data_IF_520202452209
#
_entry.id   IF_520202452209
#
_cell.length_a   1.000
_cell.length_b   1.000
_cell.length_c   1.000
_cell.angle_alpha   90.00
_cell.angle_beta   90.00
_cell.angle_gamma   90.00
#
_symmetry.space_group_name_H-M   'P 1'
#
loop_
_entity.id
_entity.type
_entity.pdbx_description
1 polymer ?
#
# COMPACT_ATOMS: atom_id res chain seq x y z
N UNK A 1 -31.69 -27.96 18.97
CA UNK A 1 -30.87 -26.95 19.58
C UNK A 1 -29.22 -27.24 18.63
N UNK A 2 -29.08 -26.14 18.27
CA UNK A 2 -27.47 -26.11 17.73
C UNK A 2 -26.51 -26.29 18.56
N UNK A 3 -25.37 -26.62 18.08
CA UNK A 3 -24.25 -27.00 18.58
C UNK A 3 -23.47 -25.20 19.10
N UNK A 4 -23.98 -24.57 20.17
CA UNK A 4 -23.60 -23.16 19.99
C UNK A 4 -21.93 -23.74 20.60
N UNK A 5 -21.02 -22.53 19.93
CA UNK A 5 -19.49 -22.95 20.06
C UNK A 5 -18.63 -22.31 21.46
N UNK A 6 -17.98 -22.76 21.65
CA UNK A 6 -17.14 -22.56 22.99
C UNK A 6 -17.25 -21.17 23.36
N UNK A 7 -16.91 -20.39 22.57
CA UNK A 7 -16.67 -19.13 22.82
C UNK A 7 -18.55 -18.48 23.14
N UNK A 8 -19.28 -18.67 22.48
CA UNK A 8 -21.01 -18.15 23.14
C UNK A 8 -20.87 -18.98 24.47
N UNK A 9 -20.81 -20.48 24.49
CA UNK A 9 -21.06 -20.90 25.68
C UNK A 9 -20.06 -20.29 27.28
N UNK A 10 -19.11 -20.20 27.03
CA UNK A 10 -17.95 -19.07 28.27
C UNK A 10 -18.91 -17.61 28.18
N UNK A 11 -19.06 -17.05 27.28
CA UNK A 11 -19.31 -15.61 27.45
C UNK A 11 -20.57 -14.98 27.80
N UNK A 12 -21.47 -16.32 27.73
CA UNK A 12 -23.08 -16.56 28.06
C UNK A 12 -22.92 -17.02 30.04
N UNK A 13 -21.84 -17.50 30.42
CA UNK A 13 -21.70 -18.38 31.63
C UNK A 13 -20.89 -17.85 32.69
N UNK A 14 -19.62 -17.01 32.04
CA UNK A 14 -18.55 -16.31 33.06
C UNK A 14 -17.97 -18.01 33.25
N UNK A 15 -17.88 -18.84 33.33
CA UNK A 15 -17.47 -19.94 34.01
C UNK A 15 -16.56 -20.87 32.60
N UNK A 16 -15.58 -21.92 33.35
CA UNK A 16 -14.99 -22.96 32.28
C UNK A 16 -14.75 -23.75 33.31
N UNK A 17 -15.39 -25.24 32.45
CA UNK A 17 -14.84 -26.35 32.82
C UNK A 17 -13.61 -26.81 32.63
N UNK A 18 -12.89 -27.22 33.67
CA UNK A 18 -12.08 -27.89 33.51
C UNK A 18 -11.95 -29.49 32.71
N UNK A 19 -10.59 -29.59 32.37
CA UNK A 19 -10.89 -31.57 32.12
C UNK A 19 -11.20 -32.48 32.92
N UNK A 20 -10.76 -32.23 34.21
CA UNK A 20 -11.24 -32.90 35.09
C UNK A 20 -12.39 -32.74 36.09
N UNK A 21 -13.76 -31.81 35.76
CA UNK A 21 -14.56 -31.38 35.88
C UNK A 21 -14.85 -30.60 36.78
N UNK A 22 -13.52 -29.66 37.28
CA UNK A 22 -13.74 -28.87 38.01
C UNK A 22 -14.25 -27.12 37.54
N UNK A 23 -14.67 -26.54 38.15
CA UNK A 23 -15.77 -25.48 37.96
C UNK A 23 -14.74 -24.44 37.93
N UNK A 24 -14.57 -23.10 37.19
CA UNK A 24 -13.55 -21.64 37.40
C UNK A 24 -14.76 -20.94 36.91
N UNK A 25 -14.60 -19.63 37.47
CA UNK A 25 -14.95 -18.38 37.42
C UNK A 25 -13.58 -18.08 36.41
N UNK A 26 -14.32 -17.06 35.09
CA UNK A 26 -13.52 -16.62 34.03
C UNK A 26 -13.13 -14.97 34.77
N UNK A 27 -12.03 -14.73 34.83
CA UNK A 27 -11.45 -13.62 34.72
C UNK A 27 -11.30 -12.55 33.88
N UNK A 28 -10.67 -13.36 32.79
CA UNK A 28 -10.90 -12.89 31.31
C UNK A 28 -10.41 -13.48 30.28
N UNK A 29 -11.21 -13.55 29.02
CA UNK A 29 -11.07 -14.86 27.88
C UNK A 29 -10.87 -13.34 26.54
N UNK A 30 -10.22 -13.93 25.93
CA UNK A 30 -9.87 -13.43 24.48
C UNK A 30 -10.38 -14.70 22.99
N UNK A 31 -11.07 -13.86 22.23
CA UNK A 31 -11.56 -15.35 21.01
C UNK A 31 -10.66 -15.00 19.99
N UNK A 32 -9.79 -15.95 19.33
CA UNK A 32 -9.37 -15.72 17.56
C UNK A 32 -10.29 -16.58 17.37
N UNK A 33 -10.25 -16.88 16.09
CA UNK A 33 -11.28 -17.41 15.54
C UNK A 33 -11.16 -19.09 15.72
N UNK A 34 -10.54 -19.44 15.97
CA UNK A 34 -9.68 -20.92 16.13
C UNK A 34 -9.72 -20.82 17.53
N UNK A 35 -9.36 -20.01 18.47
CA UNK A 35 -8.77 -19.82 19.90
C UNK A 35 -9.43 -19.29 20.96
N UNK A 36 -9.24 -19.52 21.45
CA UNK A 36 -9.69 -19.00 22.87
C UNK A 36 -8.71 -19.67 23.85
N UNK A 37 -8.29 -18.19 24.23
CA UNK A 37 -7.58 -17.98 25.92
C UNK A 37 -8.15 -17.51 27.03
N UNK A 38 -8.27 -18.31 27.91
CA UNK A 38 -8.91 -17.83 28.95
C UNK A 38 -8.12 -17.96 30.35
N UNK A 39 -7.97 -16.52 30.97
CA UNK A 39 -7.81 -16.51 32.33
C UNK A 39 -8.59 -17.36 33.34
N UNK A 40 -8.62 -17.40 34.71
CA UNK A 40 -9.72 -18.26 35.30
C UNK A 40 -9.17 -17.52 36.70
N UNK A 41 -10.24 -16.80 37.75
CA UNK A 41 -9.86 -16.11 39.10
C UNK A 41 -9.08 -16.69 40.01
N UNK A 42 -8.16 -18.29 39.83
CA UNK A 42 -7.24 -18.85 40.41
C UNK A 42 -5.75 -18.62 39.91
N UNK A 43 -5.63 -17.64 38.92
CA UNK A 43 -4.22 -17.61 38.19
C UNK A 43 -4.10 -18.84 37.19
N UNK A 44 -5.14 -19.57 36.88
CA UNK A 44 -4.72 -20.75 35.80
C UNK A 44 -5.20 -20.04 34.67
N UNK A 45 -4.18 -20.46 33.88
CA UNK A 45 -4.08 -19.57 32.31
C UNK A 45 -4.19 -20.96 31.43
N UNK A 46 -5.28 -20.58 30.72
CA UNK A 46 -5.03 -21.47 29.42
C UNK A 46 -5.52 -21.46 28.07
N UNK A 47 -5.03 -22.04 26.71
CA UNK A 47 -5.49 -21.99 25.64
C UNK A 47 -5.98 -23.23 25.23
N UNK A 48 -7.42 -23.27 24.57
CA UNK A 48 -8.54 -24.10 24.02
C UNK A 48 -8.89 -23.31 22.39
N UNK A 49 -8.96 -24.66 21.76
CA UNK A 49 -9.45 -24.75 20.16
C UNK A 49 -11.06 -23.86 20.44
N UNK A 50 -11.75 -23.38 19.97
CA UNK A 50 -13.36 -23.04 19.55
C UNK A 50 -14.35 -23.78 19.15
N UNK A 51 -13.92 -25.22 19.96
CA UNK A 51 -14.53 -26.83 18.79
C UNK A 51 -16.16 -26.38 19.43
N UNK A 52 -17.29 -26.73 19.39
CA UNK A 52 -18.65 -26.88 18.86
C UNK A 52 -19.00 -28.41 19.76
N UNK A 53 -17.76 -29.28 19.64
CA UNK A 53 -17.64 -30.68 19.88
C UNK A 53 -17.34 -30.92 21.27
N UNK A 54 -15.94 -30.27 21.81
CA UNK A 54 -15.35 -30.78 22.79
C UNK A 54 -16.13 -30.93 24.07
N UNK A 55 -14.81 -31.77 25.17
CA UNK A 55 -15.86 -31.72 26.54
C UNK A 55 -15.87 -30.69 27.01
N UNK A 56 -15.69 -29.55 26.96
CA UNK A 56 -16.17 -28.57 27.78
C UNK A 56 -17.30 -27.84 27.27
N UNK A 57 -17.43 -27.78 26.06
CA UNK A 57 -18.58 -27.34 25.34
C UNK A 57 -19.85 -28.30 25.61
N UNK A 58 -19.41 -28.98 25.34
CA UNK A 58 -20.69 -30.34 25.97
C UNK A 58 -21.11 -30.37 27.46
N UNK A 59 -19.88 -30.23 28.21
CA UNK A 59 -20.25 -30.43 29.21
C UNK A 59 -20.74 -28.48 30.24
N UNK A 60 -20.48 -27.60 29.57
CA UNK A 60 -21.45 -26.14 29.70
C UNK A 60 -22.90 -26.44 29.23
N UNK A 61 -23.25 -27.24 28.02
CA UNK A 61 -24.64 -27.55 27.54
C UNK A 61 -25.28 -28.28 27.90
N UNK A 62 -24.81 -29.16 29.41
CA UNK A 62 -25.17 -30.03 29.64
C UNK A 62 -25.50 -29.31 31.33
N UNK A 63 -24.85 -28.77 31.91
CA UNK A 63 -24.90 -28.35 33.52
C UNK A 63 -24.28 -28.85 34.32
N UNK A 64 -23.34 -29.44 33.95
CA UNK A 64 -22.63 -30.96 34.20
C UNK A 64 -21.26 -30.47 34.89
N UNK A 65 -20.78 -30.42 36.17
CA UNK A 65 -19.45 -30.23 37.34
C UNK A 65 -19.71 -30.92 38.03
N UNK A 66 -18.08 -31.66 38.37
CA UNK A 66 -18.10 -32.62 39.67
C UNK A 66 -17.10 -31.69 40.83
N UNK A 67 -16.63 -30.46 40.37
CA UNK A 67 -16.50 -29.46 42.17
C UNK A 67 -16.13 -28.42 41.49
N UNK A 68 -16.46 -27.11 42.15
CA UNK A 68 -15.80 -26.03 42.11
C UNK A 68 -14.85 -25.73 42.84
N UNK A 69 -13.65 -24.95 41.58
CA UNK A 69 -12.37 -24.33 42.23
C UNK A 69 -12.44 -23.16 43.50
N UNK A 70 -11.62 -24.24 44.41
CA UNK A 70 -11.73 -23.21 45.74
C UNK A 70 -11.22 -21.91 46.00
N UNK A 71 -10.26 -21.44 44.64
CA UNK A 71 -9.27 -20.36 44.80
C UNK A 71 -10.16 -19.36 43.83
N UNK A 72 -11.36 -19.82 42.99
CA UNK A 72 -12.09 -18.98 41.89
C UNK A 72 -12.94 -18.07 42.35
N UNK A 73 -13.30 -18.19 43.86
CA UNK A 73 -14.78 -17.93 44.43
C UNK A 73 -15.84 -17.59 43.41
N UNK A 74 -16.02 -18.74 42.77
CA UNK A 74 -17.61 -19.04 42.17
C UNK A 74 -18.52 -19.08 43.30
N UNK A 75 -19.27 -17.50 42.72
CA UNK A 75 -20.45 -17.11 43.90
C UNK A 75 -21.48 -18.23 44.18
N UNK A 76 -22.16 -18.58 44.81
CA UNK A 76 -23.76 -19.26 44.57
C UNK A 76 -25.00 -18.68 43.93
N UNK A 77 -24.86 -17.24 43.44
CA UNK A 77 -25.22 -16.74 41.92
C UNK A 77 -24.88 -17.54 40.74
N UNK A 78 -23.40 -17.47 40.82
CA UNK A 78 -22.80 -17.63 39.49
C UNK A 78 -23.02 -19.23 39.39
N UNK A 79 -22.96 -20.18 40.37
CA UNK A 79 -23.65 -21.54 40.24
C UNK A 79 -25.00 -21.48 39.57
N UNK A 80 -25.30 -20.94 40.48
CA UNK A 80 -27.42 -20.92 40.10
C UNK A 80 -27.72 -20.45 38.73
N UNK A 81 -27.14 -19.51 38.18
CA UNK A 81 -27.11 -19.07 36.89
C UNK A 81 -26.76 -20.44 36.07
N UNK A 82 -25.77 -20.92 36.22
CA UNK A 82 -25.24 -22.34 35.82
C UNK A 82 -25.74 -23.40 36.06
N UNK A 83 -26.75 -23.23 36.78
CA UNK A 83 -27.52 -24.85 37.28
C UNK A 83 -29.34 -24.67 36.39
N UNK A 84 -29.75 -23.41 36.63
CA UNK A 84 -30.89 -23.09 36.45
C UNK A 84 -30.77 -23.61 34.53
N UNK A 85 -32.09 -24.04 34.14
CA UNK A 85 -32.36 -24.31 32.57
C UNK A 85 -32.62 -22.90 31.71
N UNK A 86 -32.00 -21.75 31.70
CA UNK A 86 -32.59 -20.37 30.55
C UNK A 86 -33.14 -21.11 29.50
N UNK A 87 -34.16 -21.28 29.42
CA UNK A 87 -35.32 -21.27 28.71
C UNK A 87 -35.49 -20.16 28.33
N UNK A 88 -34.56 -19.56 27.15
CA UNK A 88 -34.45 -17.82 26.41
C UNK A 88 -34.42 -17.92 25.51
N UNK A 89 -35.26 -18.93 25.14
CA UNK A 89 -35.68 -18.92 23.04
C UNK A 89 -37.02 -17.45 23.35
N UNK A 90 -36.66 -16.70 23.78
CA UNK A 90 -37.62 -15.06 23.73
C UNK A 90 -36.69 -14.28 24.35
N UNK A 91 -36.92 -13.03 23.64
CA UNK A 91 -36.95 -11.47 23.31
C UNK A 91 -37.03 -10.42 25.03
N UNK A 92 -35.63 -10.36 25.22
CA UNK A 92 -35.61 -8.59 25.78
C UNK A 92 -34.55 -8.31 26.16
N UNK A 93 -33.28 -8.30 25.22
CA UNK A 93 -31.98 -7.51 25.15
C UNK A 93 -32.00 -5.96 24.49
N UNK A 94 -32.31 -5.17 25.83
CA UNK A 94 -32.73 -3.61 25.17
C UNK A 94 -31.08 -3.21 25.02
N UNK A 95 -31.07 -3.67 23.67
CA UNK A 95 -29.97 -2.70 22.75
C UNK A 95 -30.13 -0.82 22.75
N UNK A 96 -28.99 -0.05 23.83
CA UNK A 96 -29.18 1.08 23.79
C UNK A 96 -28.37 1.02 22.21
N UNK A 97 -28.47 1.21 21.32
CA UNK A 97 -28.29 1.73 20.08
C UNK A 97 -27.49 3.28 19.90
N UNK A 98 -26.28 2.96 20.59
CA UNK A 98 -25.40 4.49 20.57
C UNK A 98 -24.93 4.88 19.47
N UNK A 99 -25.50 5.13 18.23
CA UNK A 99 -25.35 5.47 16.49
C UNK A 99 -24.16 6.54 16.47
N UNK A 100 -22.83 5.72 16.81
CA UNK A 100 -21.83 6.11 16.16
C UNK A 100 -22.40 6.76 14.62
N UNK A 101 -21.93 7.85 14.08
CA UNK A 101 -22.46 8.40 12.54
C UNK A 101 -22.05 7.39 11.33
N UNK A 102 -22.70 6.97 10.51
CA UNK A 102 -22.90 5.78 9.80
C UNK A 102 -22.37 7.14 8.51
N UNK A 103 -20.87 7.48 8.50
CA UNK A 103 -20.50 7.72 7.36
C UNK A 103 -20.53 6.93 6.38
N UNK A 104 -22.02 6.64 5.73
CA UNK A 104 -21.71 5.73 4.40
C UNK A 104 -20.64 6.09 3.52
N UNK A 105 -19.58 5.17 3.37
CA UNK A 105 -18.93 5.14 2.27
C UNK A 105 -19.62 5.64 1.01
N UNK A 106 -19.14 6.61 0.54
CA UNK A 106 -19.90 6.84 -0.55
C UNK A 106 -19.26 6.47 -1.98
N UNK A 107 -19.14 5.54 -2.43
CA UNK A 107 -19.02 4.37 -3.91
C UNK A 107 -19.08 5.54 -4.82
N UNK A 108 -17.99 6.07 -5.64
CA UNK A 108 -17.74 6.74 -6.66
C UNK A 108 -18.58 6.13 -7.76
N UNK A 109 -19.66 6.03 -7.96
CA UNK A 109 -20.63 5.71 -9.10
C UNK A 109 -20.29 5.87 -10.30
N UNK A 110 -20.11 5.20 -11.09
CA UNK A 110 -19.61 5.42 -12.30
C UNK A 110 -20.28 5.98 -12.97
N UNK A 111 -20.54 7.66 -13.12
CA UNK A 111 -21.04 8.61 -13.79
C UNK A 111 -20.38 8.52 -15.41
N UNK A 112 -20.92 8.36 -16.71
CA UNK A 112 -21.06 8.12 -17.98
C UNK A 112 -20.86 9.78 -18.20
N UNK A 113 -20.00 10.28 -19.04
CA UNK A 113 -20.75 11.10 -20.82
C UNK A 113 -20.31 12.43 -20.48
N UNK A 114 -19.85 12.94 -21.26
CA UNK A 114 -20.33 14.25 -21.63
C UNK A 114 -19.91 15.36 -20.94
N UNK A 115 -18.30 16.56 -21.35
CA UNK A 115 -18.78 17.82 -21.48
C UNK A 115 -19.55 18.54 -22.44
N UNK A 116 -19.42 19.77 -22.59
CA UNK A 116 -19.31 20.91 -23.19
C UNK A 116 -19.16 22.34 -22.59
N UNK A 117 -18.89 23.47 -23.24
CA UNK A 117 -17.96 24.10 -22.89
C UNK A 117 -18.63 25.39 -23.18
N UNK A 118 -18.53 26.82 -22.56
CA UNK A 118 -18.57 27.46 -23.12
C UNK A 118 -18.17 28.94 -22.37
N UNK A 119 -16.72 29.53 -22.76
CA UNK A 119 -16.12 30.66 -21.86
C UNK A 119 -16.80 31.90 -23.11
N UNK A 120 -16.42 33.06 -22.41
CA UNK A 120 -16.09 34.30 -23.25
C UNK A 120 -15.45 35.30 -22.55
N UNK A 121 -14.80 35.68 -23.19
CA UNK A 121 -13.55 37.05 -22.97
C UNK A 121 -14.50 38.61 -23.33
N UNK A 122 -13.97 39.26 -22.39
CA UNK A 122 -12.83 40.32 -22.78
C UNK A 122 -12.00 41.41 -21.34
N UNK A 123 -11.40 41.91 -21.46
CA UNK A 123 -10.57 42.76 -20.56
C UNK A 123 -10.18 44.17 -20.25
N UNK A 124 -9.71 44.54 -19.95
CA UNK A 124 -8.76 46.33 -20.01
C UNK A 124 -9.82 47.35 -18.77
N UNK A 125 -9.39 47.97 -18.26
CA UNK A 125 -7.41 49.24 -18.16
C UNK A 125 -7.08 49.63 -16.72
N UNK A 126 -5.92 49.28 -16.20
CA UNK A 126 -5.46 50.19 -15.80
C UNK A 126 -4.90 50.57 -14.17
N UNK A 127 -3.98 50.50 -13.43
CA UNK A 127 -3.78 51.22 -12.17
C UNK A 127 -3.07 52.53 -12.39
N UNK A 128 -2.14 53.28 -11.45
CA UNK A 128 -1.77 53.10 -10.56
C UNK A 128 -1.82 53.71 -8.55
N UNK A 129 -0.71 53.40 -7.96
CA UNK A 129 0.16 54.27 -7.03
C UNK A 129 -0.91 54.73 -6.01
N UNK A 130 -0.47 55.01 -4.26
CA UNK A 130 1.06 54.81 -4.21
C UNK A 130 1.45 54.23 -2.58
N UNK A 131 2.29 54.58 -2.09
CA UNK A 131 3.11 54.25 -0.52
C UNK A 131 2.79 53.56 0.53
N UNK A 132 3.83 53.34 1.05
CA UNK A 132 4.05 52.17 1.90
C UNK A 132 4.98 53.38 2.81
N UNK A 133 5.39 53.18 4.39
CA UNK A 133 5.85 51.80 5.24
C UNK A 133 5.75 51.89 6.49
N UNK A 134 5.78 50.57 7.21
CA UNK A 134 6.04 50.52 8.67
C UNK A 134 6.80 51.05 9.11
N UNK A 135 7.60 50.41 10.80
CA UNK A 135 6.84 49.47 11.63
C UNK A 135 7.67 50.41 13.03
N UNK A 136 6.98 50.04 14.41
CA UNK A 136 8.05 49.81 15.79
C UNK A 136 6.97 49.55 16.72
N UNK A 137 7.53 48.11 17.36
CA UNK A 137 7.58 47.68 18.47
C UNK A 137 7.12 48.16 20.09
N UNK A 138 7.45 47.65 20.89
CA UNK A 138 6.76 47.15 22.27
C UNK A 138 6.45 47.14 23.62
N UNK A 139 6.57 46.31 24.58
CA UNK A 139 6.98 45.82 25.80
C UNK A 139 6.05 46.01 27.12
N UNK A 140 5.33 44.85 27.65
CA UNK A 140 5.30 44.37 29.23
C UNK A 140 4.74 43.08 29.66
N UNK A 141 4.86 42.02 30.33
CA UNK A 141 5.94 41.90 31.59
C UNK A 141 4.52 41.57 32.66
N UNK A 142 4.74 40.77 33.44
CA UNK A 142 5.46 39.98 34.55
C UNK A 142 5.60 38.93 35.47
N UNK A 143 6.73 38.18 35.45
CA UNK A 143 7.63 37.52 36.37
C UNK A 143 6.38 37.06 37.31
N UNK A 144 6.96 35.45 38.08
CA UNK A 144 7.68 34.72 38.67
C UNK A 144 6.98 33.35 38.67
N UNK A 145 7.88 32.16 38.93
CA UNK A 145 9.37 31.95 39.07
C UNK A 145 9.63 31.57 41.30
N UNK A 146 10.62 31.00 40.93
CA UNK A 146 11.30 29.74 40.76
C UNK A 146 11.90 28.33 41.67
N UNK A 147 12.99 27.55 41.69
CA UNK A 147 13.82 27.08 42.52
C UNK A 147 13.55 25.52 42.77
N UNK A 148 14.87 24.30 42.85
CA UNK A 148 16.01 24.68 42.85
C UNK A 148 16.89 23.20 42.85
N UNK A 149 18.09 23.26 42.10
CA UNK A 149 19.19 22.10 42.49
C UNK A 149 19.19 20.19 42.43
N UNK A 150 20.07 19.78 42.14
CA UNK A 150 21.70 19.62 41.22
C UNK A 150 21.82 18.27 41.80
N UNK A 151 23.46 17.43 41.45
CA UNK A 151 24.42 18.29 40.69
C UNK A 151 25.40 16.38 40.36
N UNK A 152 25.73 16.05 39.55
CA UNK A 152 27.12 16.59 39.08
C UNK A 152 27.75 15.59 37.59
N UNK A 153 28.50 15.48 37.11
CA UNK A 153 29.78 15.15 36.44
C UNK A 153 30.85 14.51 37.14
N UNK A 154 31.77 13.61 36.39
CA UNK A 154 32.69 14.01 35.11
C UNK A 154 32.99 12.48 34.42
N UNK A 155 33.72 12.52 33.01
CA UNK A 155 34.40 11.56 32.18
C UNK A 155 35.88 11.65 32.81
N UNK A 156 37.14 11.12 31.56
CA UNK A 156 36.69 10.78 30.44
C UNK A 156 37.91 9.10 29.97
N UNK A 157 37.71 9.13 28.86
CA UNK A 157 39.29 8.84 28.25
C UNK A 157 39.24 8.36 26.35
N UNK A 158 40.30 8.71 26.03
CA UNK A 158 39.96 8.60 24.44
C UNK A 158 40.89 7.92 23.68
N UNK A 159 40.76 7.45 22.61
CA UNK A 159 41.78 6.52 21.31
C UNK A 159 41.73 6.88 20.07
N UNK A 160 43.03 7.12 19.39
CA UNK A 160 42.66 7.94 18.05
C UNK A 160 42.54 6.69 16.85
N UNK A 161 42.82 6.64 15.70
CA UNK A 161 42.93 6.28 14.09
C UNK A 161 44.19 6.12 13.72
N UNK A 162 44.78 5.76 13.16
CA UNK A 162 43.94 6.46 11.66
C UNK A 162 44.10 5.74 10.47
N UNK A 163 43.96 6.31 8.90
CA UNK A 163 44.60 5.88 7.76
C UNK A 163 44.31 4.51 6.80
N UNK A 164 43.62 4.95 5.62
CA UNK A 164 43.72 3.41 4.30
C UNK A 164 44.93 3.53 3.32
N UNK A 165 45.22 2.81 2.86
CA UNK A 165 46.15 2.37 1.28
C UNK A 165 46.32 2.28 0.39
N UNK A 166 46.21 2.61 -0.64
CA UNK A 166 46.92 2.56 -2.00
C UNK A 166 46.08 1.56 -2.84
N UNK A 167 46.16 1.26 -4.08
CA UNK A 167 47.10 1.31 -5.10
C UNK A 167 46.90 1.83 -7.04
N UNK A 168 47.42 2.11 -7.12
CA UNK A 168 47.60 2.50 -8.89
C UNK A 168 46.78 1.75 -9.72
N UNK A 169 46.57 2.48 -11.16
CA UNK A 169 47.05 3.88 -11.73
C UNK A 169 46.40 3.95 -13.03
N UNK A 170 46.63 4.92 -13.87
CA UNK A 170 45.90 5.37 -15.33
C UNK A 170 46.17 5.00 -16.45
N UNK A 171 45.75 5.04 -17.38
CA UNK A 171 45.97 5.72 -18.89
C UNK A 171 45.83 4.78 -20.56
N UNK A 172 45.23 5.51 -21.18
CA UNK A 172 45.04 5.31 -22.45
C UNK A 172 43.66 5.65 -22.37
N UNK A 173 43.62 6.12 -24.17
CA UNK A 173 44.43 7.23 -24.54
C UNK A 173 43.61 8.10 -25.72
N UNK A 174 43.97 9.07 -25.72
CA UNK A 174 43.21 10.03 -26.72
C UNK A 174 43.43 10.17 -28.27
N UNK A 175 42.74 10.40 -28.93
CA UNK A 175 42.74 10.20 -30.66
C UNK A 175 41.81 11.22 -31.14
N UNK A 176 42.62 12.14 -31.66
CA UNK A 176 41.72 13.54 -31.95
C UNK A 176 42.71 13.27 -33.58
N UNK A 177 41.36 13.30 -34.65
CA UNK A 177 42.16 13.08 -36.04
C UNK A 177 41.58 14.63 -36.62
N UNK A 178 42.16 15.06 -37.01
CA UNK A 178 42.37 16.19 -37.93
C UNK A 178 41.84 16.27 -39.32
N UNK A 179 41.59 17.47 -39.84
CA UNK A 179 41.93 17.52 -41.39
C UNK A 179 41.08 16.66 -42.80
N UNK A 180 40.42 16.99 -43.23
CA UNK A 180 40.59 17.07 -44.71
C UNK A 180 39.45 18.19 -45.49
N UNK A 181 40.04 18.93 -46.12
CA UNK A 181 38.95 19.88 -46.94
C UNK A 181 39.10 19.58 -48.77
N UNK A 182 37.99 19.84 -48.64
CA UNK A 182 37.58 20.49 -50.56
C UNK A 182 38.74 20.21 -51.34
N UNK A 183 38.05 19.89 -52.46
CA UNK A 183 37.78 20.58 -53.89
C UNK A 183 36.65 20.44 -54.28
N UNK A 184 35.93 21.73 -54.98
CA UNK A 184 34.98 21.71 -55.75
C UNK A 184 35.08 21.95 -57.41
N UNK A 185 33.83 21.26 -58.14
CA UNK A 185 34.18 21.32 -59.78
C UNK A 185 32.20 21.67 -59.94
N UNK A 186 32.66 22.77 -60.70
CA UNK A 186 32.39 22.82 -62.33
C UNK A 186 31.92 22.17 -62.75
N UNK A 187 31.47 22.32 -64.18
CA UNK A 187 30.26 23.25 -64.40
C UNK A 187 29.71 22.68 -65.93
N UNK A 188 27.87 22.91 -65.58
CA UNK A 188 27.26 23.29 -66.97
C UNK A 188 25.84 23.91 -66.85
N UNK A 189 25.57 25.28 -66.78
CA UNK A 189 25.29 25.54 -68.01
C UNK A 189 24.00 25.55 -68.50
N UNK A 190 22.97 25.74 -68.52
CA UNK A 190 21.74 25.11 -68.55
C UNK A 190 20.57 26.22 -69.12
N UNK A 191 20.71 27.08 -69.72
CA UNK A 191 20.07 28.42 -70.91
C UNK A 191 18.33 28.44 -70.09
N UNK A 192 18.34 30.03 -69.80
CA UNK A 192 17.09 30.89 -69.80
C UNK A 192 16.21 30.86 -70.95
N UNK A 193 14.44 30.91 -70.62
CA UNK A 193 13.81 31.81 -70.89
C UNK A 193 12.87 31.93 -69.91
N UNK A 194 13.03 33.49 -69.57
CA UNK A 194 11.51 34.39 -69.56
C UNK A 194 10.49 34.16 -70.23
N UNK A 195 9.35 34.18 -69.60
CA UNK A 195 8.04 34.94 -70.23
C UNK A 195 7.32 35.47 -69.29
N UNK A 196 6.70 36.66 -69.30
CA UNK A 196 5.99 37.72 -69.01
C UNK A 196 4.26 38.05 -69.19
N UNK A 197 3.77 38.79 -68.65
CA UNK A 197 2.49 38.60 -69.25
C UNK A 197 1.48 37.50 -68.93
N UNK A 198 0.43 37.47 -68.68
CA UNK A 198 -0.48 38.49 -67.88
C UNK A 198 -1.26 38.23 -67.22
N UNK A 199 -2.05 39.41 -66.20
CA UNK A 199 -2.81 39.17 -64.84
C UNK A 199 -3.94 37.93 -64.72
N UNK A 200 -3.32 36.90 -63.65
CA UNK A 200 -4.90 36.25 -63.06
C UNK A 200 -5.14 36.68 -61.63
N UNK A 201 -7.17 37.02 -61.60
CA UNK A 201 -7.89 37.22 -60.05
C UNK A 201 -6.84 36.21 -59.50
N UNK A 202 -6.93 37.34 -58.05
CA UNK A 202 -6.45 36.13 -56.99
C UNK A 202 -7.23 35.16 -56.53
N UNK A 203 -7.22 33.55 -57.26
CA UNK A 203 -7.47 32.22 -56.33
C UNK A 203 -8.00 32.55 -55.40
N UNK A 204 -9.59 32.33 -54.59
CA UNK A 204 -9.50 32.00 -53.04
C UNK A 204 -8.96 31.21 -52.78
N UNK A 205 -8.44 31.79 -51.22
CA UNK A 205 -7.33 30.77 -50.57
C UNK A 205 -8.52 29.96 -50.04
N UNK A 206 -8.41 28.60 -50.33
CA UNK A 206 -9.17 27.47 -49.43
C UNK A 206 -9.29 27.95 -48.32
N UNK A 207 -10.12 28.50 -47.42
CA UNK A 207 -10.40 28.66 -46.05
C UNK A 207 -9.80 26.81 -45.45
N UNK A 208 -9.09 26.82 -44.70
CA UNK A 208 -8.40 25.65 -44.37
C UNK A 208 -9.97 25.22 -42.97
N UNK A 209 -10.71 24.37 -43.88
CA UNK A 209 -11.71 24.11 -42.96
C UNK A 209 -11.15 22.99 -41.79
N UNK A 210 -11.18 23.36 -40.46
CA UNK A 210 -10.69 23.12 -39.27
C UNK A 210 -10.75 21.43 -39.55
N UNK A 211 -9.83 20.48 -38.79
CA UNK A 211 -10.43 18.96 -38.90
C UNK A 211 -11.43 18.81 -38.10
N UNK A 212 -11.69 17.78 -38.57
CA UNK A 212 -13.21 16.93 -38.01
C UNK A 212 -12.97 16.55 -36.41
N UNK A 213 -13.49 17.15 -35.66
CA UNK A 213 -13.24 16.72 -33.56
C UNK A 213 -13.26 15.35 -33.84
N UNK A 214 -12.11 14.95 -32.87
CA UNK A 214 -11.56 13.53 -32.86
C UNK A 214 -12.72 12.42 -32.35
N UNK A 215 -12.87 11.48 -32.82
CA UNK A 215 -14.04 10.77 -32.57
C UNK A 215 -13.40 9.99 -31.23
N UNK A 216 -14.23 9.47 -30.13
CA UNK A 216 -13.89 9.07 -29.01
C UNK A 216 -12.71 7.60 -28.79
N UNK A 217 -12.94 6.98 -29.86
CA UNK A 217 -12.00 6.00 -30.12
C UNK A 217 -10.55 6.76 -30.63
N UNK A 218 -10.36 7.72 -31.64
CA UNK A 218 -9.41 8.30 -31.61
C UNK A 218 -8.47 8.81 -30.62
N UNK A 219 -9.43 9.61 -29.65
CA UNK A 219 -9.19 10.26 -28.30
C UNK A 219 -8.45 8.73 -27.54
N UNK A 220 -9.08 7.92 -27.72
CA UNK A 220 -8.23 6.51 -26.59
C UNK A 220 -7.57 5.92 -27.46
N UNK A 221 -7.05 5.97 -28.62
CA UNK A 221 -6.11 5.77 -29.70
C UNK A 221 -4.69 6.69 -28.96
N UNK A 222 -4.91 7.49 -29.00
CA UNK A 222 -3.83 8.84 -28.89
C UNK A 222 -3.44 9.07 -27.61
N UNK A 223 -4.51 8.41 -26.44
CA UNK A 223 -4.52 8.28 -25.14
C UNK A 223 -3.40 7.13 -24.61
N UNK A 224 -3.52 6.00 -25.31
CA UNK A 224 -2.81 5.11 -25.26
C UNK A 224 -1.35 5.17 -25.79
N UNK A 225 -1.49 6.24 -26.94
CA UNK A 225 0.16 6.48 -27.05
C UNK A 225 0.88 7.48 -26.55
N UNK A 226 -0.03 8.99 -25.92
CA UNK A 226 0.34 9.74 -24.86
C UNK A 226 1.75 9.11 -23.77
N UNK A 227 2.29 9.88 -23.55
CA UNK A 227 3.13 10.28 -22.58
C UNK A 227 2.54 11.25 -21.38
N UNK A 228 3.64 11.07 -20.25
CA UNK A 228 3.12 11.92 -19.27
C UNK A 228 4.12 13.47 -19.75
N UNK A 229 5.16 13.40 -20.32
CA UNK A 229 5.85 14.22 -20.67
C UNK A 229 6.07 14.80 -22.26
N UNK A 230 5.03 14.63 -23.15
CA UNK A 230 4.05 14.83 -24.07
C UNK A 230 2.97 16.18 -23.83
N UNK A 231 3.68 17.16 -24.14
CA UNK A 231 2.89 18.83 -24.14
C UNK A 231 2.03 18.90 -25.27
N UNK A 232 1.25 17.66 -25.97
CA UNK A 232 0.43 18.17 -27.25
C UNK A 232 -1.16 17.60 -26.68
N UNK A 233 -1.44 18.85 -27.40
CA UNK A 233 -3.48 19.14 -26.94
C UNK A 233 -3.83 18.48 -28.36
N UNK A 234 -4.97 17.72 -27.77
CA UNK A 234 -5.52 17.09 -28.96
C UNK A 234 -6.57 17.74 -29.40
N UNK A 235 -6.64 19.21 -29.23
CA UNK A 235 -7.98 20.11 -29.21
C UNK A 235 -7.34 21.01 -30.42
N UNK A 236 -5.96 20.44 -30.85
CA UNK A 236 -5.10 21.79 -31.62
C UNK A 236 -5.49 21.79 -33.04
N UNK A 237 -6.81 21.08 -33.55
CA UNK A 237 -7.27 21.08 -34.76
C UNK A 237 -6.69 20.42 -35.31
N UNK A 238 -5.54 19.32 -35.55
CA UNK A 238 -4.74 18.85 -35.68
C UNK A 238 -5.50 17.32 -36.73
N UNK A 239 -5.44 16.83 -37.64
CA UNK A 239 -6.03 15.63 -38.23
C UNK A 239 -5.24 14.33 -37.78
N UNK A 240 -6.01 13.22 -37.04
CA UNK A 240 -5.67 12.10 -36.31
C UNK A 240 -4.56 11.73 -36.70
N UNK A 241 -4.50 11.47 -37.95
CA UNK A 241 -3.17 11.10 -38.65
C UNK A 241 -2.03 11.19 -38.26
N UNK A 242 -1.81 12.65 -38.49
CA UNK A 242 -0.53 13.33 -37.86
C UNK A 242 0.06 13.34 -36.39
N UNK A 243 -1.56 13.44 -35.65
CA UNK A 243 -1.13 13.26 -33.94
C UNK A 243 -0.74 12.03 -33.63
N UNK A 244 -1.55 10.76 -34.54
CA UNK A 244 -0.88 9.59 -34.36
C UNK A 244 0.55 9.20 -34.73
N UNK A 245 0.71 9.15 -36.31
CA UNK A 245 2.12 8.96 -36.76
C UNK A 245 3.36 10.26 -35.79
N UNK A 246 2.97 11.43 -35.12
CA UNK A 246 4.01 11.44 -34.31
C UNK A 246 4.27 11.32 -33.31
N UNK A 247 3.20 10.79 -32.22
CA UNK A 247 2.98 10.10 -31.35
C UNK A 247 3.89 8.54 -31.11
N UNK A 248 3.14 7.75 -31.95
CA UNK A 248 4.11 6.69 -32.98
C UNK A 248 5.56 6.85 -33.05
N UNK A 249 5.84 7.99 -33.56
CA UNK A 249 7.39 8.38 -33.97
C UNK A 249 8.06 8.40 -32.56
N UNK A 250 7.62 9.06 -31.70
CA UNK A 250 8.40 9.43 -30.18
C UNK A 250 8.22 8.10 -29.56
N UNK A 251 7.21 7.32 -29.31
CA UNK A 251 6.86 5.82 -28.31
C UNK A 251 8.33 4.95 -29.15
N UNK A 252 8.25 4.82 -30.51
CA UNK A 252 9.27 4.30 -31.16
C UNK A 252 10.64 4.70 -30.64
N UNK A 253 10.97 5.76 -30.68
CA UNK A 253 12.65 6.50 -29.87
C UNK A 253 12.50 6.52 -28.69
N UNK A 254 11.50 6.31 -27.99
CA UNK A 254 11.73 6.17 -26.30
C UNK A 254 12.27 4.56 -26.26
N UNK A 255 11.40 3.76 -27.14
CA UNK A 255 12.09 2.35 -26.96
C UNK A 255 13.12 2.21 -27.66
N UNK A 256 13.58 2.52 -28.28
CA UNK A 256 15.21 2.27 -28.53
C UNK A 256 15.97 3.11 -27.93
N UNK A 257 15.77 4.25 -27.27
CA UNK A 257 16.62 4.76 -26.36
C UNK A 257 16.85 3.90 -25.10
N UNK A 258 15.77 3.52 -24.30
CA UNK A 258 16.12 2.69 -23.35
C UNK A 258 16.65 1.44 -24.21
N UNK A 259 16.44 0.78 -25.01
CA UNK A 259 17.46 -0.34 -25.04
C UNK A 259 18.66 -0.10 -25.82
N UNK A 260 19.13 1.34 -26.62
CA UNK A 260 20.54 1.47 -26.43
C UNK A 260 21.05 1.64 -25.08
N UNK A 261 20.74 2.76 -24.00
CA UNK A 261 21.06 3.05 -22.56
C UNK A 261 20.82 1.86 -21.72
N UNK A 262 19.73 1.95 -20.65
CA UNK A 262 19.60 1.42 -19.52
C UNK A 262 18.79 -0.25 -19.35
N UNK A 263 18.18 -0.27 -20.63
CA UNK A 263 17.77 -1.63 -21.20
C UNK A 263 16.65 -2.28 -19.63
N UNK A 264 16.67 -1.85 -18.36
CA UNK A 264 16.01 -1.94 -17.44
C UNK A 264 14.59 -1.91 -17.34
N UNK A 265 13.30 -2.87 -16.75
CA UNK A 265 12.40 -3.11 -16.67
C UNK A 265 11.85 -2.24 -15.24
N UNK A 266 11.09 -0.96 -15.03
CA UNK A 266 11.02 -0.41 -14.42
C UNK A 266 10.75 -0.92 -12.66
N UNK A 267 9.49 -1.66 -12.91
CA UNK A 267 9.05 -2.44 -11.42
C UNK A 267 10.38 -3.58 -11.25
N UNK A 268 11.31 -4.15 -12.44
CA UNK A 268 12.72 -4.91 -11.47
C UNK A 268 13.07 -4.37 -11.09
N UNK A 269 13.49 -2.56 -11.65
CA UNK A 269 14.83 -1.94 -10.88
C UNK A 269 14.23 -1.80 -9.52
N UNK A 270 12.97 -1.09 -9.66
CA UNK A 270 12.21 -0.41 -8.28
C UNK A 270 12.42 -1.71 -7.35
N UNK A 271 12.29 -2.92 -7.67
CA UNK A 271 12.35 -3.81 -6.55
C UNK A 271 14.08 -4.44 -6.18
N UNK A 272 14.90 -3.90 -7.07
CA UNK A 272 16.12 -3.88 -6.54
C UNK A 272 16.48 -2.76 -5.69
N UNK A 273 16.15 -1.63 -6.01
CA UNK A 273 16.29 -0.50 -5.08
C UNK A 273 15.52 -0.39 -3.75
N UNK A 274 14.34 -1.10 -3.72
CA UNK A 274 13.64 -1.01 -2.31
C UNK A 274 14.43 -2.44 -1.68
N UNK A 275 14.50 -3.38 -2.48
CA UNK A 275 15.49 -4.36 -1.45
C UNK A 275 16.89 -4.03 -0.97
N UNK A 276 17.58 -2.96 -1.90
CA UNK A 276 18.62 -2.68 -1.29
C UNK A 276 18.12 -1.94 0.24
N UNK A 277 17.55 -1.21 -0.04
CA UNK A 277 16.97 0.05 0.94
C UNK A 277 16.80 -0.71 2.21
N UNK A 278 16.02 -1.88 2.32
CA UNK A 278 15.81 -2.97 3.66
C UNK A 278 17.17 -3.58 3.94
N UNK A 279 17.70 -4.12 3.10
CA UNK A 279 18.92 -4.83 3.74
C UNK A 279 19.99 -3.93 4.02
N UNK A 280 20.47 -2.76 3.43
CA UNK A 280 20.79 -1.73 4.06
C UNK A 280 20.75 -1.53 5.34
N UNK A 281 19.13 -1.14 5.83
CA UNK A 281 18.72 -1.40 7.21
C UNK A 281 18.28 -2.38 8.19
N UNK A 282 19.06 -3.25 8.10
CA UNK A 282 19.40 -4.51 8.76
C UNK A 282 17.75 -5.39 8.61
N UNK A 283 17.06 -5.38 7.39
CA UNK A 283 16.01 -6.44 7.54
C UNK A 283 16.96 -7.96 6.55
N UNK A 284 16.02 -9.15 7.02
CA UNK A 284 16.31 -9.66 5.91
C UNK A 284 14.98 -10.18 4.75
N UNK A 285 15.59 -10.33 3.56
CA UNK A 285 15.27 -10.20 2.06
C UNK A 285 14.22 -12.06 2.39
N UNK A 286 12.85 -12.14 2.65
CA UNK A 286 12.41 -13.23 2.02
C UNK A 286 11.73 -13.94 0.73
N UNK A 287 12.25 -14.53 0.18
CA UNK A 287 11.19 -14.92 -0.95
C UNK A 287 10.61 -16.25 -0.57
N UNK A 288 9.24 -16.22 -0.41
CA UNK A 288 7.79 -17.23 -0.26
C UNK A 288 7.25 -17.61 -1.54
N UNK A 289 6.62 -19.31 -1.11
CA UNK A 289 5.61 -19.17 -2.50
C UNK A 289 4.41 -18.88 -2.76
N UNK A 290 4.58 -18.42 -3.61
CA UNK A 290 3.04 -17.77 -4.69
C UNK A 290 1.59 -18.93 -4.49
N UNK A 291 2.20 -19.87 -4.25
CA UNK A 291 0.95 -21.02 -4.06
C UNK A 291 1.47 -21.35 -2.51
N UNK A 292 -0.17 -20.90 -1.88
CA UNK A 292 -0.54 -21.19 -0.34
C UNK A 292 -1.32 -22.23 -0.29
N UNK A 293 -1.87 -22.34 0.80
CA UNK A 293 -3.05 -23.32 1.20
C UNK A 293 -4.41 -22.61 1.46
N UNK A 294 -5.32 -22.98 1.11
CA UNK A 294 -6.64 -21.84 1.40
C UNK A 294 -6.61 -22.33 2.89
N UNK A 295 -6.18 -23.44 3.83
CA UNK A 295 -5.76 -23.35 5.15
C UNK A 295 -4.95 -21.72 5.63
N UNK A 296 -4.51 -21.44 5.20
CA UNK A 296 -3.65 -19.78 5.52
C UNK A 296 -5.12 -19.26 5.49
N UNK A 297 -5.57 -18.92 4.21
CA UNK A 297 -6.85 -17.88 4.03
C UNK A 297 -7.93 -17.74 5.01
N UNK A 298 -7.97 -19.10 5.05
CA UNK A 298 -9.32 -18.70 6.47
C UNK A 298 -8.39 -18.70 7.48
N UNK A 299 -7.17 -18.79 8.29
CA UNK A 299 -6.36 -18.42 9.20
C UNK A 299 -5.80 -16.53 9.33
N UNK A 300 -5.99 -15.92 7.85
CA UNK A 300 -6.29 -14.63 8.14
C UNK A 300 -7.41 -13.90 7.71
N UNK A 301 -8.37 -15.14 8.43
CA UNK A 301 -10.09 -14.82 8.81
C UNK A 301 -10.73 -14.61 7.57
N UNK A 302 -10.21 -15.07 6.26
CA UNK A 302 -10.89 -14.15 5.05
C UNK A 302 -12.19 -15.12 4.87
N UNK A 303 -12.46 -16.32 5.50
CA UNK A 303 -13.83 -16.94 5.23
C UNK A 303 -14.64 -16.26 6.35
N UNK A 304 -14.55 -14.93 6.87
CA UNK A 304 -16.19 -14.44 7.46
C UNK A 304 -16.14 -12.80 6.33
N UNK A 305 -14.48 -13.18 5.50
CA UNK A 305 -14.97 -11.70 4.27
C UNK A 305 -15.58 -12.20 3.13
N UNK A 306 -17.16 -11.95 2.76
CA UNK A 306 -17.39 -12.37 1.82
C UNK A 306 -17.19 -11.88 0.24
N UNK A 307 -16.30 -10.99 0.44
CA UNK A 307 -15.53 -9.95 -0.88
C UNK A 307 -14.38 -10.26 -1.04
N UNK A 308 -13.59 -10.43 0.25
CA UNK A 308 -12.50 -10.70 -0.46
C UNK A 308 -11.79 -11.90 -0.76
N UNK A 309 -13.07 -13.11 0.34
CA UNK A 309 -13.39 -14.54 -0.35
C UNK A 309 -13.68 -14.49 -1.75
N UNK A 310 -14.49 -13.74 -2.42
CA UNK A 310 -14.32 -13.67 -3.62
C UNK A 310 -13.25 -13.57 -4.73
N UNK A 311 -12.22 -12.63 -4.09
CA UNK A 311 -11.40 -12.06 -5.01
C UNK A 311 -10.10 -13.11 -5.50
N UNK A 312 -10.07 -14.55 -4.26
CA UNK A 312 -9.24 -15.48 -4.36
C UNK A 312 -8.95 -16.16 -5.39
N UNK A 313 -7.98 -16.35 -6.39
CA UNK A 313 -7.95 -17.15 -7.31
C UNK A 313 -7.41 -18.57 -6.62
N UNK A 314 -8.19 -19.23 -6.74
CA UNK A 314 -8.06 -20.61 -6.30
C UNK A 314 -7.60 -21.69 -7.57
N UNK A 315 -6.73 -22.46 -7.11
CA UNK A 315 -5.44 -23.55 -8.26
C UNK A 315 -6.35 -24.99 -7.61
N UNK A 316 -6.83 -25.42 -6.62
CA UNK A 316 -7.26 -26.83 -6.92
C UNK A 316 -8.71 -26.48 -5.12
N UNK A 317 -8.48 -27.55 -4.94
CA UNK A 317 -9.69 -27.41 -3.25
C UNK A 317 -8.85 -27.06 -2.12
N UNK A 318 -7.26 -27.44 -2.29
CA UNK A 318 -6.17 -26.86 -1.05
C UNK A 318 -5.45 -26.23 -1.02
N UNK A 319 -5.23 -25.22 -2.36
CA UNK A 319 -4.41 -24.16 -2.86
C UNK A 319 -5.11 -23.20 -3.41
N UNK A 320 -4.43 -21.85 -2.93
CA UNK A 320 -4.72 -20.43 -3.86
C UNK A 320 -3.46 -20.12 -3.99
N UNK A 321 -3.49 -18.69 -5.27
CA UNK A 321 -2.60 -17.40 -5.74
C UNK A 321 -2.34 -16.95 -4.22
N UNK A 322 -1.88 -16.49 -3.72
CA UNK A 322 -1.94 -15.57 -2.62
C UNK A 322 -2.30 -14.33 -2.95
N UNK A 323 -3.40 -13.71 -2.18
CA UNK A 323 -4.03 -12.00 -2.20
C UNK A 323 -2.97 -11.13 -1.62
N UNK A 324 -2.03 -11.55 -0.88
CA UNK A 324 -1.08 -10.67 0.25
C UNK A 324 0.23 -11.74 0.43
N UNK A 325 1.19 -11.14 1.06
CA UNK A 325 2.22 -11.91 1.54
C UNK A 325 2.21 -12.08 3.07
N UNK A 326 1.54 -11.86 4.34
CA UNK A 326 1.46 -11.65 5.54
C UNK A 326 1.44 -13.34 6.03
N UNK A 327 0.67 -14.34 5.19
CA UNK A 327 0.61 -15.59 5.19
C UNK A 327 1.96 -16.32 5.92
N UNK A 328 2.88 -16.10 4.83
CA UNK A 328 4.19 -16.26 4.92
C UNK A 328 4.71 -15.51 5.84
N UNK A 329 4.71 -14.76 5.90
CA UNK A 329 5.57 -13.22 6.73
C UNK A 329 5.58 -13.89 8.21
N UNK A 330 3.90 -14.02 8.58
CA UNK A 330 3.62 -14.77 9.88
C UNK A 330 4.23 -15.81 10.61
N UNK A 331 4.68 -16.54 9.38
CA UNK A 331 5.66 -18.22 9.49
C UNK A 331 6.90 -17.86 9.71
N UNK A 332 7.12 -17.27 9.01
CA UNK A 332 8.83 -16.51 9.22
C UNK A 332 9.08 -15.71 10.57
N UNK A 333 8.65 -14.74 10.58
CA UNK A 333 8.17 -14.24 11.78
C UNK A 333 8.73 -15.51 13.41
N UNK A 334 7.62 -16.10 13.38
CA UNK A 334 7.40 -17.13 14.10
C UNK A 334 8.71 -18.45 13.97
N UNK A 335 9.35 -18.68 12.54
CA UNK A 335 10.37 -19.48 12.60
C UNK A 335 11.42 -18.98 13.11
N UNK A 336 12.15 -18.12 12.60
CA UNK A 336 13.11 -16.94 13.10
C UNK A 336 13.37 -16.54 14.35
N UNK A 337 12.20 -15.95 14.87
CA UNK A 337 12.00 -15.91 16.70
C UNK A 337 12.97 -17.11 17.46
N UNK A 338 13.05 -18.15 16.90
CA UNK A 338 13.55 -19.00 17.43
C UNK A 338 15.09 -19.17 17.14
N UNK A 339 15.62 -18.89 16.65
CA UNK A 339 17.26 -18.60 16.34
C UNK A 339 17.86 -17.04 15.55
N UNK A 340 17.16 -16.04 15.44
CA UNK A 340 17.76 -15.04 15.43
C UNK A 340 17.23 -13.94 16.22
N UNK A 341 18.36 -12.97 17.15
CA UNK A 341 18.28 -12.03 18.08
C UNK A 341 17.15 -10.97 18.00
N UNK A 342 16.66 -10.74 18.97
CA UNK A 342 15.99 -9.62 19.05
C UNK A 342 16.22 -8.11 18.51
N UNK A 343 15.57 -7.08 17.75
CA UNK A 343 13.71 -7.61 17.07
C UNK A 343 14.13 -8.20 15.79
N UNK A 344 13.74 -8.78 15.34
CA UNK A 344 12.92 -10.21 14.26
C UNK A 344 12.64 -8.83 13.04
N UNK A 345 13.63 -8.50 11.75
CA UNK A 345 13.13 -7.69 10.82
C UNK A 345 13.00 -8.55 9.32
N UNK A 346 12.66 -8.44 9.21
CA UNK A 346 12.15 -8.93 7.50
C UNK A 346 11.34 -8.58 6.29
N UNK A 347 11.99 -8.87 5.63
CA UNK A 347 10.46 -8.25 4.15
C UNK A 347 10.31 -9.22 2.97
N UNK A 348 9.61 -8.94 2.28
CA UNK A 348 9.54 -9.87 1.40
C UNK A 348 9.17 -8.98 -0.11
N UNK A 349 9.55 -8.73 -1.05
CA UNK A 349 8.70 -8.21 -2.68
C UNK A 349 8.53 -9.39 -3.39
N UNK A 350 7.30 -9.69 -4.00
CA UNK A 350 6.95 -10.37 -5.09
C UNK A 350 5.13 -10.31 -5.31
N UNK A 351 4.74 -11.09 -6.43
CA UNK A 351 3.50 -10.78 -7.00
C UNK A 351 2.30 -11.43 -5.78
N UNK A 352 1.48 -10.78 -5.85
CA UNK A 352 -0.06 -11.00 -5.13
C UNK A 352 -0.85 -10.90 -6.65
N UNK A 353 -2.14 -11.93 -6.01
CA UNK A 353 -3.23 -11.78 -6.87
C UNK A 353 -4.75 -11.35 -6.35
N UNK A 354 -5.70 -11.12 -7.09
CA UNK A 354 -6.61 -10.84 -6.65
C UNK A 354 -8.08 -10.95 -7.74
N UNK A 355 -9.17 -11.17 -7.99
CA UNK A 355 -9.41 -10.70 -8.92
C UNK A 355 -10.23 -9.44 -8.85
N UNK A 356 -10.17 -8.73 -9.94
CA UNK A 356 -10.47 -7.39 -9.74
C UNK A 356 -11.56 -6.62 -10.62
N UNK A 357 -12.30 -6.01 -10.78
CA UNK A 357 -13.22 -5.13 -11.66
C UNK A 357 -13.48 -3.95 -11.99
N UNK A 358 -12.06 -3.23 -11.34
CA UNK A 358 -11.68 -2.04 -11.75
C UNK A 358 -9.90 -1.85 -11.99
N UNK A 359 -10.31 -1.78 -13.00
CA UNK A 359 -8.75 -2.14 -14.05
C UNK A 359 -8.18 -0.46 -14.06
N UNK A 360 -9.08 0.67 -13.34
CA UNK A 360 -7.96 1.94 -13.23
C UNK A 360 -7.25 1.72 -12.08
N UNK A 361 -7.49 1.54 -10.84
CA UNK A 361 -6.49 1.51 -10.20
C UNK A 361 -6.32 0.46 -9.42
N UNK A 362 -6.53 -0.80 -9.54
CA UNK A 362 -6.72 -1.97 -8.75
C UNK A 362 -5.96 -2.95 -10.84
N UNK A 363 -5.53 -4.26 -10.23
CA UNK A 363 -4.86 -5.10 -11.16
C UNK A 363 -5.06 -6.22 -10.44
N UNK A 364 -4.94 -7.84 -11.26
CA UNK A 364 -5.30 -9.12 -10.68
C UNK A 364 -4.10 -9.33 -9.88
N UNK A 365 -3.23 -8.95 -11.08
CA UNK A 365 -1.80 -9.53 -10.29
C UNK A 365 -1.31 -7.65 -10.18
N UNK A 366 -0.15 -7.87 -8.66
CA UNK A 366 0.31 -6.81 -8.25
C UNK A 366 1.44 -7.13 -7.79
N UNK A 367 2.70 -6.36 -7.54
CA UNK A 367 4.02 -6.77 -7.13
C UNK A 367 3.91 -6.26 -5.64
N UNK A 368 3.68 -6.42 -4.16
CA UNK A 368 3.69 -6.06 -2.99
C UNK A 368 4.82 -6.16 -2.26
N UNK A 369 5.53 -5.29 -1.67
CA UNK A 369 6.26 -4.55 -0.67
C UNK A 369 5.71 -5.34 0.62
N UNK A 370 6.29 -5.63 1.26
CA UNK A 370 5.35 -6.25 2.73
C UNK A 370 6.52 -6.52 3.94
N UNK A 371 6.66 -5.08 4.46
CA UNK A 371 7.86 -5.31 5.58
C UNK A 371 7.34 -5.66 6.73
N UNK A 372 7.90 -6.04 7.72
CA UNK A 372 7.68 -6.34 9.20
C UNK A 372 9.02 -6.28 10.62
N UNK A 373 8.48 -6.00 11.30
CA UNK A 373 9.83 -6.33 12.51
C UNK A 373 8.70 -6.63 13.76
N UNK A 374 9.55 -7.51 14.20
CA UNK A 374 8.70 -7.72 15.85
C UNK A 374 9.72 -7.53 16.66
N UNK A 375 9.26 -7.44 18.17
CA UNK A 375 9.96 -7.75 19.56
C UNK A 375 10.35 -6.02 19.36
N UNK A 376 11.22 -5.75 20.30
CA UNK A 376 11.82 -4.51 20.72
C UNK A 376 11.71 -3.40 19.27
N UNK A 377 11.63 -2.16 19.80
CA UNK A 377 10.91 -0.89 18.76
C UNK A 377 9.87 -1.23 18.42
N UNK A 378 8.80 -2.03 18.30
CA UNK A 378 7.43 -2.03 17.55
C UNK A 378 6.33 -0.68 18.00
N UNK A 379 7.00 0.08 17.87
CA UNK A 379 6.13 0.86 18.04
C UNK A 379 5.62 1.73 16.57
N UNK A 380 4.55 2.99 17.48
CA UNK A 380 3.91 3.55 16.07
C UNK A 380 5.41 4.59 15.53
N UNK A 381 5.85 5.48 16.19
CA UNK A 381 6.68 6.23 16.34
C UNK A 381 7.57 5.77 14.78
N UNK A 382 8.84 4.83 15.60
CA UNK A 382 9.42 3.58 14.25
C UNK A 382 8.37 3.42 13.15
N UNK A 383 7.45 3.28 13.34
CA UNK A 383 6.85 2.83 12.30
C UNK A 383 6.91 3.85 10.96
N UNK A 384 6.19 4.83 11.45
CA UNK A 384 5.61 6.10 10.72
C UNK A 384 7.37 6.67 9.86
N UNK A 385 8.40 6.32 10.97
CA UNK A 385 9.42 6.39 10.70
C UNK A 385 10.26 5.75 9.25
N UNK A 386 10.08 4.58 9.54
CA UNK A 386 10.68 3.69 8.54
C UNK A 386 9.95 4.02 7.05
N UNK A 387 8.72 4.61 7.03
CA UNK A 387 7.78 4.68 5.86
C UNK A 387 7.77 6.07 5.39
N UNK A 388 8.99 6.50 6.39
CA UNK A 388 8.99 8.44 6.16
C UNK A 388 10.46 8.04 4.97
N UNK A 389 11.56 7.29 5.90
CA UNK A 389 12.78 7.12 5.48
C UNK A 389 12.71 6.51 3.65
N UNK A 390 11.47 5.48 3.99
CA UNK A 390 11.55 4.92 2.77
C UNK A 390 10.50 5.82 1.30
N UNK A 391 9.91 6.60 1.84
CA UNK A 391 8.56 7.48 0.40
C UNK A 391 10.24 8.86 0.31
N UNK A 392 10.22 9.33 1.41
CA UNK A 392 12.01 10.40 1.18
C UNK A 392 13.02 9.73 0.11
N UNK A 393 13.30 8.43 0.44
CA UNK A 393 14.28 7.84 -0.46
C UNK A 393 13.81 7.44 -1.64
N UNK A 394 12.24 7.20 -2.41
CA UNK A 394 12.01 7.05 -3.39
C UNK A 394 11.62 8.38 -3.94
N UNK A 395 11.57 9.56 -3.38
CA UNK A 395 11.09 11.29 -4.06
C UNK A 395 9.49 10.91 -3.91
N UNK A 396 9.13 10.03 -2.94
CA UNK A 396 7.18 10.29 -3.21
C UNK A 396 6.72 11.36 -2.18
N UNK A 397 6.51 12.45 -2.11
CA UNK A 397 5.07 13.10 -1.27
C UNK A 397 4.34 12.25 -0.71
N UNK A 398 3.91 11.90 0.51
CA UNK A 398 2.67 11.22 1.24
C UNK A 398 2.42 12.13 2.39
N UNK A 399 1.36 11.49 2.80
CA UNK A 399 0.41 12.20 4.07
C UNK A 399 0.10 10.41 5.04
N UNK A 400 0.38 10.79 6.13
CA UNK A 400 0.02 9.24 7.01
C UNK A 400 -1.28 9.54 7.89
N UNK A 401 -2.48 8.52 7.92
CA UNK A 401 -3.84 8.95 7.97
C UNK A 401 -4.38 7.51 8.71
N UNK A 402 -5.02 7.63 9.79
CA UNK A 402 -5.63 6.61 10.35
C UNK A 402 -6.97 6.15 9.91
N UNK A 403 -7.53 4.67 9.60
CA UNK A 403 -8.30 4.38 9.08
C UNK A 403 -8.26 3.08 10.32
N UNK A 404 -9.78 1.89 9.72
CA UNK A 404 -9.38 0.98 10.41
C UNK A 404 -9.93 -0.25 9.12
N UNK A 405 -9.15 -1.17 9.43
CA UNK A 405 -9.63 -2.55 8.54
C UNK A 405 -10.27 -4.04 9.05
N UNK A 406 -10.92 -5.01 8.32
CA UNK A 406 -11.21 -5.83 8.47
C UNK A 406 -10.87 -7.23 9.16
N UNK A 407 -9.27 -6.93 8.93
CA UNK A 407 -8.39 -8.10 9.28
C UNK A 407 -7.31 -7.75 10.47
N UNK A 408 -6.80 -6.80 10.43
CA UNK A 408 -6.09 -6.26 11.33
C UNK A 408 -6.52 -5.50 12.46
N UNK A 409 -8.00 -4.97 12.45
CA UNK A 409 -8.11 -4.05 13.18
C UNK A 409 -7.71 -2.34 12.91
N UNK A 410 -7.25 -1.49 13.57
CA UNK A 410 -7.02 0.06 13.67
C UNK A 410 -5.69 0.26 12.67
N UNK A 411 -5.45 0.95 11.43
CA UNK A 411 -4.65 0.85 10.61
C UNK A 411 -3.88 2.44 10.45
N UNK A 412 -2.72 2.56 9.69
CA UNK A 412 -1.79 3.48 9.27
C UNK A 412 -2.48 3.29 8.05
N UNK A 413 -2.78 4.38 7.01
CA UNK A 413 -2.76 4.40 5.34
C UNK A 413 -1.73 5.79 4.94
N UNK A 414 -1.25 5.47 4.13
CA UNK A 414 0.00 6.18 3.61
C UNK A 414 -0.84 6.21 2.29
N UNK A 415 -1.33 7.91 2.35
CA UNK A 415 -1.79 8.59 0.99
C UNK A 415 -1.04 9.29 0.34
N UNK A 416 -1.44 9.44 -1.20
CA UNK A 416 -0.55 9.96 -2.14
C UNK A 416 -2.22 10.90 -2.69
N UNK A 417 -2.30 12.25 -2.24
CA UNK A 417 -3.73 12.55 -2.47
C UNK A 417 -4.54 11.95 -2.61
N UNK A 418 -5.69 11.27 -3.39
CA UNK A 418 -6.93 10.65 -3.10
C UNK A 418 -6.22 8.59 -3.16
N UNK A 419 -4.92 8.34 -3.83
CA UNK A 419 -4.31 7.37 -4.18
C UNK A 419 -3.45 6.81 -2.69
N UNK A 420 -4.42 5.83 -2.17
CA UNK A 420 -3.87 4.80 -1.09
C UNK A 420 -2.47 4.16 -1.82
N UNK A 421 -1.00 4.45 -1.15
CA UNK A 421 0.04 3.45 -1.30
C UNK A 421 0.12 2.41 -0.71
N UNK A 422 0.01 2.58 0.89
CA UNK A 422 -0.02 1.26 1.38
C UNK A 422 -0.83 1.24 2.34
N UNK A 423 -1.18 -0.10 3.25
CA UNK A 423 -1.86 0.06 4.75
C UNK A 423 -0.60 -0.45 5.54
N UNK A 424 -0.76 0.11 7.03
CA UNK A 424 0.34 -0.30 7.76
C UNK A 424 -0.28 -0.76 9.13
N UNK A 425 0.51 -1.60 10.22
CA UNK A 425 0.01 -2.38 11.42
C UNK A 425 0.78 -1.82 12.60
N UNK A 426 0.14 -1.49 13.60
CA UNK A 426 0.99 -1.79 14.78
C UNK A 426 0.07 -2.64 15.79
N UNK A 427 0.90 -4.13 15.58
CA UNK A 427 0.55 -5.16 16.59
C UNK A 427 0.76 -5.11 18.10
N UNK A 428 0.58 -5.95 18.88
CA UNK A 428 -0.61 -6.69 18.28
C UNK A 428 -1.35 -6.95 17.73
N UNK A 429 -2.22 -7.75 17.03
CA UNK A 429 -3.96 -7.77 16.77
C UNK A 429 -4.50 -9.45 17.11
N UNK A 430 -5.61 -9.69 17.42
CA UNK A 430 -6.15 -10.82 18.19
C UNK A 430 -5.81 -12.07 17.14
N UNK A 431 -5.33 -11.98 15.92
CA UNK A 431 -4.88 -12.84 14.74
C UNK A 431 -3.58 -13.83 14.96
N UNK A 432 -2.74 -12.97 15.58
CA UNK A 432 -1.16 -13.29 15.65
C UNK A 432 -1.54 -14.87 16.86
N UNK A 433 -2.11 -14.75 17.50
CA UNK A 433 -2.43 -16.04 18.36
C UNK A 433 -2.87 -17.32 17.33
N UNK A 434 -3.35 -16.90 16.32
CA UNK A 434 -3.44 -18.14 15.40
C UNK A 434 -2.33 -18.62 14.72
N UNK A 435 -1.87 -17.66 14.47
CA UNK A 435 -0.18 -17.93 13.87
C UNK A 435 0.69 -18.08 14.36
N UNK A 436 0.28 -17.99 16.02
CA UNK A 436 1.70 -18.59 16.86
C UNK A 436 2.78 -17.32 16.82
N UNK A 437 2.62 -15.58 17.11
CA UNK A 437 3.04 -14.79 17.27
C UNK A 437 2.50 -14.82 18.86
N UNK A 438 2.85 -13.92 19.89
CA UNK A 438 3.13 -13.45 20.84
C UNK A 438 3.98 -12.28 21.29
N UNK A 439 4.39 -11.59 20.58
CA UNK A 439 5.83 -9.80 20.66
C UNK A 439 4.55 -8.91 20.55
N UNK A 440 4.63 -7.80 19.77
CA UNK A 440 4.25 -6.85 19.62
C UNK A 440 5.29 -6.67 18.42
N UNK A 441 4.73 -5.84 16.89
CA UNK A 441 5.15 -6.25 16.10
C UNK A 441 4.36 -4.75 14.85
N UNK A 442 5.27 -4.69 14.00
CA UNK A 442 5.05 -3.92 13.03
C UNK A 442 4.91 -4.05 11.96
N UNK A 443 4.48 -3.26 10.75
CA UNK A 443 5.04 -2.97 9.11
C UNK A 443 3.78 -2.80 8.33
N UNK A 444 4.43 -2.46 7.22
CA UNK A 444 3.56 -1.79 6.36
C UNK A 444 3.44 -2.78 4.85
N UNK A 445 2.64 -2.57 4.12
CA UNK A 445 2.26 -3.33 2.64
C UNK A 445 2.17 -2.18 1.39
N UNK A 446 3.10 -2.24 0.56
CA UNK A 446 3.38 -1.20 -0.43
C UNK A 446 2.81 -1.88 -1.80
N UNK A 447 1.90 -1.34 -2.76
CA UNK A 447 1.92 -1.88 -4.14
C UNK A 447 3.38 -1.49 -4.76
N UNK A 448 3.79 -1.77 -5.55
CA UNK A 448 5.28 -1.38 -6.24
C UNK A 448 4.32 -0.52 -7.97
N UNK A 449 3.75 -1.66 -8.54
CA UNK A 449 2.42 -0.69 -9.46
C UNK A 449 2.55 0.73 -8.78
N UNK A 450 1.66 1.09 -7.72
CA UNK A 450 1.29 2.46 -7.19
C UNK A 450 2.17 3.36 -7.38
N UNK A 451 3.61 2.83 -6.56
CA UNK A 451 4.47 3.83 -6.20
C UNK A 451 4.88 4.40 -7.82
N UNK A 452 5.50 3.22 -8.57
CA UNK A 452 5.76 3.57 -10.20
C UNK A 452 4.64 4.45 -10.65
N UNK A 453 3.26 4.55 -10.43
CA UNK A 453 2.75 5.17 -10.88
C UNK A 453 2.46 6.80 -10.67
N UNK A 454 2.76 6.66 -9.47
CA UNK A 454 3.17 7.92 -8.19
C UNK A 454 4.55 8.74 -9.33
N UNK A 455 5.77 7.75 -9.22
CA UNK A 455 7.33 8.42 -9.51
C UNK A 455 6.85 8.56 -11.24
N UNK A 456 6.52 8.60 -12.16
CA UNK A 456 6.69 8.41 -13.65
C UNK A 456 5.12 8.89 -13.79
N UNK A 457 4.42 9.95 -12.99
CA UNK A 457 2.91 10.31 -13.11
C UNK A 457 2.24 9.71 -14.44
N UNK A 458 1.69 8.45 -14.22
CA UNK A 458 0.79 7.20 -14.98
C UNK A 458 -0.70 7.86 -14.86
N UNK A 459 -1.15 8.27 -15.73
CA UNK A 459 -3.14 8.08 -16.00
C UNK A 459 -3.25 6.70 -15.17
N UNK A 460 -2.98 5.83 -15.54
CA UNK A 460 -3.49 4.34 -15.42
C UNK A 460 -2.73 3.35 -15.10
N UNK A 461 -2.90 2.66 -13.77
CA UNK A 461 -1.61 1.63 -13.40
C UNK A 461 -1.00 0.52 -14.13
N UNK A 462 -1.94 0.49 -14.93
CA UNK A 462 -1.70 -0.72 -16.05
C UNK A 462 -0.44 -0.28 -16.74
N UNK A 463 0.22 1.20 -16.84
CA UNK A 463 1.44 1.17 -17.23
C UNK A 463 2.70 0.77 -16.78
N UNK A 464 2.48 0.57 -15.53
CA UNK A 464 3.38 0.34 -14.30
C UNK A 464 3.33 -1.51 -13.80
N UNK A 465 2.09 -2.13 -14.35
CA UNK A 465 2.43 -3.52 -14.16
C UNK A 465 2.95 -4.21 -15.28
N UNK A 466 3.21 -5.73 -15.05
CA UNK A 466 3.68 -6.04 -15.63
C UNK A 466 2.49 -6.61 -16.87
N UNK A 467 3.16 -6.84 -18.32
CA UNK A 467 2.52 -6.53 -19.46
C UNK A 467 2.85 -6.39 -20.70
N UNK A 468 2.38 -6.89 -21.41
CA UNK A 468 2.51 -7.33 -23.08
C UNK A 468 2.09 -5.83 -23.99
N UNK A 469 1.28 -4.82 -23.27
CA UNK A 469 0.71 -3.94 -24.02
C UNK A 469 1.22 -2.43 -23.44
N UNK A 470 2.27 -2.31 -22.92
CA UNK A 470 3.49 -1.36 -21.84
C UNK A 470 4.44 -1.90 -21.15
N UNK A 471 5.55 -1.16 -21.89
CA UNK A 471 6.94 -1.54 -21.31
C UNK A 471 7.37 -0.13 -20.81
N UNK A 472 8.00 -0.06 -19.76
CA UNK A 472 8.03 1.61 -18.75
C UNK A 472 7.02 2.07 -19.08
N UNK A 473 5.81 1.99 -19.33
CA UNK A 473 4.86 3.01 -19.54
C UNK A 473 4.49 3.34 -21.20
N UNK A 474 5.41 3.33 -21.74
CA UNK A 474 5.67 2.99 -22.85
C UNK A 474 4.48 1.84 -23.84
N UNK A 475 3.65 2.50 -24.44
CA UNK A 475 2.84 1.10 -25.16
C UNK A 475 3.60 0.65 -26.50
N UNK A 476 3.37 -1.03 -26.44
CA UNK A 476 4.04 -1.79 -27.35
C UNK A 476 3.49 -1.94 -28.62
N UNK A 477 1.87 -1.65 -28.65
CA UNK A 477 1.30 -1.52 -30.23
C UNK A 477 1.38 -0.34 -30.85
N UNK A 478 2.45 -0.21 -31.51
CA UNK A 478 3.15 0.94 -32.03
C UNK A 478 3.07 0.88 -33.86
#
# INVERSE_FOLDING_TARGET
MDKKPLNTLISATGLWMSRTGKLHKIRHHEVSKRKIYIEMECGERLVVNNSRSCRAARALRHHKYRKICKHCRVSDEDLNKFLTRTNEDKSNAKVTVVSAPKIRKVMPKSVARTPKPLENTAPVQTLPSESQPAPTTPISASTTAPASTSTTAPAPASTTAPAPASTTAPASASTTISTSAMPASTSAQGTTKFNYISGGFPRPIPVQASAPALTKSQIDRLQGLLSPKDEISLDSGTPFRKLESELLSRRRKDLKQIYAEEREHYLGKLEREITKFFVDRGFLEIKSPILIPMEYIERMGIDNDKELSKQIFRVDNNFCLRPMLAPNLYNYLRKLNRALPDPIKIFEIGPCYRKESDGKEHLEEFTMLNFCQMGSGCTRENLEAIIKDFLDYLGIDFEIVGDSCMVYGDTLDVMHGDLELSSAVVGPVPMDRDWGINKPWIGAGFGLERLLKVMHNFKNIKRASRSESYYNGISTNL
#
